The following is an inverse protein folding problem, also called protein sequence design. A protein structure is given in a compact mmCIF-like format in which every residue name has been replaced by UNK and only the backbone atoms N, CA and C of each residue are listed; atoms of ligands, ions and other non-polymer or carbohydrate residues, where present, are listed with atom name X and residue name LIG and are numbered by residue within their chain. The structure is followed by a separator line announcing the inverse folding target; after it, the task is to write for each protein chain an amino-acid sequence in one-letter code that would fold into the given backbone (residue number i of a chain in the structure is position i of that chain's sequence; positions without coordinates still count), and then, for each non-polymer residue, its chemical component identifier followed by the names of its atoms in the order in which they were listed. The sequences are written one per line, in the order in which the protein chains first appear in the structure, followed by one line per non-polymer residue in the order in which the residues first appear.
data_IF_192177193321
#
_entry.id   IF_192177193321
#
_cell.length_a   1.000
_cell.length_b   1.000
_cell.length_c   1.000
_cell.angle_alpha   90.00
_cell.angle_beta   90.00
_cell.angle_gamma   90.00
#
_symmetry.space_group_name_H-M   'P 1'
#
loop_
_entity.id
_entity.type
_entity.pdbx_description
1 polymer ?
#
# COMPACT_ATOMS: atom_id res chain seq x y z
N UNK A 1 34.25 -18.72 -25.38
CA UNK A 1 34.10 -17.03 -25.19
C UNK A 1 33.67 -16.58 -23.81
N UNK A 2 34.32 -16.93 -23.04
CA UNK A 2 33.89 -16.51 -21.07
C UNK A 2 32.82 -15.48 -21.10
N UNK A 3 31.71 -15.61 -20.38
CA UNK A 3 31.17 -14.57 -19.38
C UNK A 3 31.50 -14.91 -17.85
N UNK A 4 31.91 -13.44 -17.04
CA UNK A 4 32.19 -13.77 -15.79
C UNK A 4 31.14 -13.65 -15.29
N UNK A 5 31.04 -14.31 -14.17
CA UNK A 5 29.75 -13.94 -12.92
C UNK A 5 30.70 -12.81 -12.20
N UNK A 6 29.80 -11.88 -11.99
CA UNK A 6 30.10 -10.64 -11.00
C UNK A 6 28.94 -11.53 -9.61
N UNK A 7 29.58 -11.75 -8.84
CA UNK A 7 29.26 -11.54 -7.33
C UNK A 7 29.41 -10.78 -6.52
N UNK A 8 28.13 -9.84 -6.34
CA UNK A 8 28.19 -8.22 -5.47
C UNK A 8 27.96 -8.36 -4.12
N UNK A 9 27.60 -8.89 -2.81
CA UNK A 9 27.50 -8.53 -1.68
C UNK A 9 27.37 -7.34 -1.57
N UNK A 10 26.08 -7.09 -0.84
CA UNK A 10 26.48 -5.60 -0.34
C UNK A 10 25.67 -5.82 0.71
N UNK A 11 26.07 -6.22 2.02
CA UNK A 11 25.81 -5.77 3.46
C UNK A 11 25.84 -4.32 3.83
N UNK A 12 24.37 -3.56 4.29
CA UNK A 12 24.52 -2.63 5.14
C UNK A 12 23.79 -2.59 6.22
N UNK A 13 25.39 -2.90 7.59
CA UNK A 13 24.50 -2.92 8.80
C UNK A 13 23.87 -1.88 8.97
N UNK A 14 22.74 -1.41 9.56
CA UNK A 14 22.64 -0.68 10.65
C UNK A 14 22.51 -0.65 12.08
N UNK A 15 23.46 -0.27 12.65
CA UNK A 15 23.80 0.09 14.00
C UNK A 15 23.13 1.05 14.06
N UNK A 16 21.78 0.48 15.10
CA UNK A 16 21.16 1.79 15.84
C UNK A 16 22.00 2.03 17.03
N UNK A 17 22.47 3.13 17.60
CA UNK A 17 23.03 3.24 18.76
C UNK A 17 21.89 3.91 19.63
N UNK A 18 21.64 3.11 20.82
CA UNK A 18 21.04 3.14 22.12
C UNK A 18 21.72 4.14 22.25
N UNK A 19 21.98 5.62 22.43
CA UNK A 19 22.27 6.11 23.40
C UNK A 19 21.59 6.67 24.55
N UNK A 20 21.67 5.63 25.46
CA UNK A 20 20.78 6.01 26.95
C UNK A 20 21.72 7.28 27.40
N UNK A 21 21.26 8.14 27.75
CA UNK A 21 21.13 9.32 27.87
C UNK A 21 21.55 9.07 29.84
N UNK A 22 22.20 8.91 30.66
CA UNK A 22 22.31 8.52 31.91
C UNK A 22 22.52 10.19 32.40
N UNK A 23 20.96 10.60 32.58
CA UNK A 23 21.46 12.05 33.75
C UNK A 23 21.78 11.27 35.22
N UNK A 24 23.20 11.76 35.19
CA UNK A 24 23.50 11.97 36.55
C UNK A 24 23.35 12.75 37.21
N UNK A 25 22.24 12.55 38.21
CA UNK A 25 21.67 13.73 39.23
C UNK A 25 22.92 13.30 40.49
N UNK A 26 23.79 13.90 40.28
CA UNK A 26 24.82 14.03 41.87
C UNK A 26 24.12 14.85 42.20
N UNK A 27 23.31 14.79 43.75
CA UNK A 27 22.82 15.38 44.52
C UNK A 27 23.78 15.13 45.63
N UNK A 28 24.82 16.01 46.02
CA UNK A 28 25.33 16.23 47.69
C UNK A 28 24.51 16.24 48.12
N UNK A 29 24.26 15.38 49.13
CA UNK A 29 23.55 15.42 50.32
C UNK A 29 24.10 14.80 51.91
N UNK A 30 25.46 15.54 52.19
CA UNK A 30 26.15 15.66 53.11
C UNK A 30 24.99 15.84 54.41
N UNK A 31 25.05 15.35 55.70
CA UNK A 31 24.37 14.91 56.70
C UNK A 31 23.03 14.88 56.85
N UNK A 32 22.12 13.67 56.97
CA UNK A 32 20.98 13.18 57.22
C UNK A 32 21.14 11.52 57.76
N UNK A 33 20.66 11.16 59.09
CA UNK A 33 20.96 10.03 59.29
C UNK A 33 19.44 9.46 59.21
N UNK A 34 19.13 8.36 58.46
CA UNK A 34 17.29 7.76 59.40
C UNK A 34 16.67 8.05 58.51
N UNK A 35 16.25 8.62 57.56
CA UNK A 35 15.40 9.27 56.59
C UNK A 35 15.04 8.73 54.99
N UNK A 36 16.28 8.56 54.69
CA UNK A 36 17.03 8.25 53.09
C UNK A 36 16.40 6.74 52.84
N UNK A 37 16.27 5.70 53.47
CA UNK A 37 15.91 4.31 53.27
C UNK A 37 14.95 4.11 52.68
N UNK A 38 13.35 4.66 52.95
CA UNK A 38 11.96 4.74 52.71
C UNK A 38 11.92 5.75 51.30
N UNK A 39 12.35 6.46 51.20
CA UNK A 39 12.68 7.65 49.95
C UNK A 39 12.92 6.85 48.86
N UNK A 40 13.90 6.33 49.01
CA UNK A 40 14.80 5.83 47.54
C UNK A 40 13.96 4.70 46.86
N UNK A 41 13.30 3.67 47.97
CA UNK A 41 12.46 3.09 47.38
C UNK A 41 11.17 3.23 47.00
N UNK A 42 10.62 4.81 47.50
CA UNK A 42 9.86 5.19 46.58
C UNK A 42 9.74 5.43 45.30
N UNK A 43 11.09 6.11 45.07
CA UNK A 43 11.34 6.44 43.70
C UNK A 43 11.64 5.06 42.57
N UNK A 44 11.91 3.42 43.26
CA UNK A 44 12.30 2.97 42.48
C UNK A 44 11.05 2.21 41.80
N UNK A 45 9.72 2.44 42.60
CA UNK A 45 8.56 1.87 42.63
C UNK A 45 7.79 2.82 41.65
N UNK A 46 8.32 4.16 41.81
CA UNK A 46 7.55 5.40 40.54
C UNK A 46 7.94 5.17 38.91
N UNK A 47 9.21 4.85 38.88
CA UNK A 47 9.85 4.83 37.61
C UNK A 47 9.45 3.89 36.84
N UNK A 48 8.73 2.57 37.37
CA UNK A 48 8.60 1.45 36.85
C UNK A 48 7.31 1.70 35.81
N UNK A 49 6.37 2.74 36.39
CA UNK A 49 5.06 3.42 35.81
C UNK A 49 4.76 4.65 34.77
N UNK A 50 6.00 5.34 33.84
CA UNK A 50 5.63 5.62 33.35
C UNK A 50 6.15 5.59 31.65
N UNK A 51 6.65 3.96 31.86
CA UNK A 51 6.52 4.07 30.10
C UNK A 51 5.45 3.25 29.59
N UNK A 52 4.31 3.74 29.59
CA UNK A 52 3.00 3.64 29.19
C UNK A 52 3.27 4.22 27.53
N UNK A 53 3.73 3.41 26.82
CA UNK A 53 3.72 3.52 25.92
C UNK A 53 2.92 3.60 25.08
N UNK A 54 2.67 4.66 24.26
CA UNK A 54 0.98 4.96 23.72
C UNK A 54 1.27 3.85 22.50
N UNK A 55 0.59 2.91 22.46
CA UNK A 55 0.18 1.79 21.47
C UNK A 55 -0.58 2.47 20.25
N UNK A 56 -0.31 3.45 19.53
CA UNK A 56 -0.62 3.81 18.43
C UNK A 56 -0.79 2.20 17.93
N UNK A 57 -1.97 2.27 18.03
CA UNK A 57 -2.37 0.61 17.23
C UNK A 57 -2.57 1.13 15.36
N UNK A 58 -1.15 1.03 14.84
CA UNK A 58 -1.53 1.08 13.44
C UNK A 58 -1.97 0.08 12.92
N UNK A 59 -3.01 0.78 12.26
CA UNK A 59 -4.01 0.12 11.91
C UNK A 59 -3.40 -0.64 9.99
N UNK A 60 -3.58 -1.82 10.11
CA UNK A 60 -3.13 -2.54 8.58
C UNK A 60 -3.56 -2.07 7.82
N UNK A 61 -2.66 -1.85 6.51
CA UNK A 61 -3.40 -0.51 5.03
C UNK A 61 -3.72 -1.80 4.56
N UNK A 62 -4.22 -2.05 3.78
CA UNK A 62 -5.16 -2.32 2.44
C UNK A 62 -4.89 -1.99 1.53
N UNK A 63 -3.67 -3.35 0.50
CA UNK A 63 -3.07 -2.65 -0.90
C UNK A 63 -4.04 -3.85 -1.73
N UNK A 64 -3.65 -3.08 -3.25
CA UNK A 64 -4.02 -4.34 -4.34
C UNK A 64 -2.59 -4.05 -4.65
N UNK A 65 -2.78 -5.27 -5.51
CA UNK A 65 -1.59 -5.86 -6.77
C UNK A 65 -2.22 -6.66 -7.62
N UNK A 66 -1.63 -6.55 -9.16
CA UNK A 66 -2.16 -6.85 -10.03
C UNK A 66 -1.37 -7.56 -10.60
N UNK A 67 -1.77 -8.96 -10.85
CA UNK A 67 -0.59 -10.31 -11.59
C UNK A 67 -0.70 -10.01 -13.30
N UNK A 68 0.45 -10.22 -14.03
CA UNK A 68 0.64 -9.95 -15.41
C UNK A 68 -0.03 -11.41 -15.80
N UNK A 69 -0.49 -12.49 -15.08
CA UNK A 69 -1.42 -13.76 -15.43
C UNK A 69 -1.94 -13.85 -14.55
N UNK A 70 -3.14 -14.90 -14.54
CA UNK A 70 -4.33 -15.67 -13.85
C UNK A 70 -3.38 -16.31 -12.80
N UNK A 71 -3.10 -16.08 -11.22
CA UNK A 71 -2.69 -16.62 -10.55
C UNK A 71 -3.56 -17.78 -9.64
N UNK A 72 -2.22 -19.30 -9.47
CA UNK A 72 -2.74 -20.27 -9.38
C UNK A 72 -2.61 -20.44 -7.77
N UNK A 73 -2.92 -21.67 -6.74
CA UNK A 73 -2.77 -21.71 -5.59
C UNK A 73 -1.54 -21.60 -5.02
N UNK A 74 -0.46 -22.46 -6.27
CA UNK A 74 1.28 -22.47 -5.89
C UNK A 74 1.21 -21.01 -5.62
N UNK A 75 0.68 -19.94 -6.89
CA UNK A 75 1.48 -18.82 -6.94
C UNK A 75 1.08 -17.63 -5.75
N UNK A 76 -0.22 -17.72 -5.17
CA UNK A 76 -0.82 -17.28 -4.30
C UNK A 76 -0.19 -17.74 -2.79
N UNK A 77 0.06 -19.09 -2.24
CA UNK A 77 1.33 -19.59 -1.33
C UNK A 77 2.92 -18.47 -1.24
N UNK A 78 3.35 -19.05 -2.68
CA UNK A 78 5.04 -18.32 -2.30
C UNK A 78 4.70 -16.75 -2.25
N UNK A 79 3.77 -16.19 -3.04
CA UNK A 79 3.26 -14.46 -2.38
C UNK A 79 2.58 -13.89 -0.93
N UNK A 80 2.15 -15.37 -0.72
CA UNK A 80 2.00 -15.22 0.87
C UNK A 80 3.10 -15.81 1.68
N UNK A 81 3.93 -16.62 1.29
CA UNK A 81 5.34 -16.61 2.40
C UNK A 81 6.12 -15.48 1.58
N UNK A 82 6.30 -14.83 1.07
CA UNK A 82 7.18 -13.61 0.33
C UNK A 82 6.45 -12.43 1.61
N UNK A 83 5.59 -12.38 1.82
CA UNK A 83 4.58 -11.02 2.32
C UNK A 83 4.48 -11.29 3.69
N UNK A 84 5.04 -12.21 4.27
CA UNK A 84 4.86 -13.10 5.37
C UNK A 84 6.10 -12.79 5.82
N UNK A 85 7.47 -12.92 5.00
CA UNK A 85 9.02 -12.61 5.14
C UNK A 85 8.84 -11.03 5.67
N UNK A 86 7.97 -10.26 4.89
CA UNK A 86 8.36 -8.54 5.19
C UNK A 86 7.15 -8.18 6.55
N UNK A 87 5.84 -8.91 6.62
CA UNK A 87 5.34 -8.53 7.79
C UNK A 87 4.75 -10.02 8.36
N UNK A 88 5.10 -10.31 9.56
CA UNK A 88 4.34 -11.86 9.99
C UNK A 88 2.63 -11.29 9.94
N UNK A 89 2.45 -10.23 10.20
CA UNK A 89 0.69 -10.25 10.39
C UNK A 89 0.19 -10.17 8.85
N UNK A 90 1.30 -10.16 7.82
CA UNK A 90 0.60 -9.91 6.46
C UNK A 90 -0.81 -11.26 6.01
N UNK A 91 -1.81 -10.31 5.85
CA UNK A 91 -3.11 -11.32 5.08
C UNK A 91 -3.37 -11.54 3.74
N UNK A 92 -3.33 -12.28 2.98
CA UNK A 92 -3.65 -12.42 1.38
C UNK A 92 -4.51 -12.92 0.94
N UNK A 93 -5.20 -12.29 0.52
CA UNK A 93 -6.75 -12.76 -0.24
C UNK A 93 -6.62 -12.28 -1.68
N UNK A 94 -7.17 -13.27 -2.64
CA UNK A 94 -6.95 -13.15 -3.97
C UNK A 94 -8.30 -13.05 -4.93
N UNK A 95 -8.17 -12.62 -5.51
CA UNK A 95 -9.47 -12.21 -6.45
C UNK A 95 -9.39 -12.30 -8.21
N UNK A 96 -9.38 -12.92 -8.94
CA UNK A 96 -8.79 -13.27 -10.42
C UNK A 96 -7.58 -12.84 -10.52
N UNK A 97 -7.11 -11.60 -11.55
CA UNK A 97 -5.89 -11.43 -11.24
C UNK A 97 -5.25 -10.29 -10.17
N UNK A 98 -5.69 -10.14 -8.97
CA UNK A 98 -5.44 -9.20 -7.81
C UNK A 98 -5.52 -9.95 -6.86
N UNK A 99 -4.30 -9.46 -6.68
CA UNK A 99 -4.16 -9.56 -4.90
C UNK A 99 -4.32 -8.71 -3.95
N UNK A 100 -5.39 -8.98 -3.13
CA UNK A 100 -5.62 -7.79 -1.95
C UNK A 100 -4.83 -8.50 -1.10
N UNK A 101 -3.87 -7.47 -0.01
CA UNK A 101 -3.18 -7.59 0.97
C UNK A 101 -3.37 -6.49 1.73
N UNK A 102 -3.12 -7.10 3.49
CA UNK A 102 -2.96 -6.16 4.06
C UNK A 102 -1.74 -6.37 4.91
N UNK A 103 -1.09 -5.52 4.81
CA UNK A 103 0.13 -5.02 5.99
C UNK A 103 0.26 -4.09 6.85
N UNK A 104 1.27 -4.07 7.59
CA UNK A 104 1.95 -2.86 8.63
C UNK A 104 2.00 -1.65 7.70
N UNK A 105 1.44 -0.10 8.08
CA UNK A 105 2.08 1.06 7.15
C UNK A 105 2.85 1.02 7.64
N UNK A 106 4.06 0.24 8.33
CA UNK A 106 5.38 0.28 8.15
C UNK A 106 6.40 -0.34 6.83
N UNK A 107 5.54 -1.04 6.17
CA UNK A 107 6.10 -1.72 4.83
C UNK A 107 5.70 -0.59 3.58
N UNK A 108 6.57 -0.26 2.62
CA UNK A 108 5.79 0.68 1.80
C UNK A 108 5.40 -0.46 0.57
N UNK A 109 4.74 0.40 -0.07
CA UNK A 109 4.19 -0.40 -1.93
C UNK A 109 5.37 -0.74 -2.20
N UNK A 110 6.35 0.18 -2.68
CA UNK A 110 7.41 -0.20 -3.70
C UNK A 110 8.45 -1.57 -3.02
N UNK A 111 8.67 -1.34 -1.62
CA UNK A 111 8.91 -3.05 -0.94
C UNK A 111 8.07 -4.21 -0.94
N UNK A 112 7.06 -4.46 -0.91
CA UNK A 112 5.76 -5.35 -1.23
C UNK A 112 5.91 -5.46 -2.46
N UNK A 113 6.20 -4.56 -3.06
CA UNK A 113 6.13 -4.90 -5.31
C UNK A 113 7.39 -5.72 -5.58
N UNK A 114 8.41 -4.87 -4.93
CA UNK A 114 9.91 -5.70 -5.08
C UNK A 114 9.84 -7.51 -4.36
N UNK A 115 9.53 -7.34 -3.21
CA UNK A 115 9.36 -8.35 -2.60
C UNK A 115 8.37 -9.53 -3.35
N UNK A 116 7.34 -9.19 -3.85
CA UNK A 116 6.65 -10.17 -4.59
C UNK A 116 7.45 -10.48 -6.11
N UNK A 117 8.09 -9.40 -6.74
CA UNK A 117 8.29 -9.50 -7.52
C UNK A 117 9.94 -10.48 -8.16
N UNK A 118 10.19 -10.78 -6.61
CA UNK A 118 11.63 -11.78 -6.68
C UNK A 118 11.10 -13.11 -6.52
N UNK A 119 9.81 -13.54 -6.94
CA UNK A 119 9.26 -14.97 -7.13
C UNK A 119 8.80 -15.59 -8.22
N UNK A 120 9.26 -14.86 -9.61
CA UNK A 120 9.05 -15.18 -10.66
C UNK A 120 7.58 -14.88 -11.22
N UNK A 121 7.46 -14.19 -10.61
CA UNK A 121 6.02 -13.49 -10.71
C UNK A 121 5.83 -12.05 -11.31
N UNK A 122 5.05 -11.44 -11.95
CA UNK A 122 5.54 -9.69 -12.52
C UNK A 122 4.06 -9.20 -12.00
N UNK A 123 4.43 -8.57 -10.76
CA UNK A 123 2.87 -8.18 -10.19
C UNK A 123 3.10 -6.48 -10.47
N UNK A 124 2.02 -5.77 -10.76
CA UNK A 124 2.25 -4.18 -10.85
C UNK A 124 1.29 -3.83 -9.90
N UNK A 125 1.35 -2.51 -8.99
CA UNK A 125 1.09 -1.33 -8.31
C UNK A 125 -0.61 -1.24 -9.45
N UNK A 126 -2.16 -1.44 -8.69
CA UNK A 126 -2.79 -0.89 -9.43
C UNK A 126 -2.90 0.90 -10.03
N UNK A 127 -2.99 1.01 -11.03
CA UNK A 127 -2.63 2.63 -11.39
C UNK A 127 -3.97 3.17 -10.72
N UNK A 128 -3.71 4.03 -10.20
CA UNK A 128 -4.57 5.37 -8.97
C UNK A 128 -5.88 5.64 -10.01
N UNK A 129 -5.43 5.83 -11.21
CA UNK A 129 -6.38 6.69 -12.25
C UNK A 129 -7.76 5.03 -12.47
N UNK A 130 -6.96 3.67 -12.79
CA UNK A 130 -7.85 3.08 -12.87
C UNK A 130 -8.27 2.16 -12.06
N UNK A 131 -8.06 2.14 -10.66
CA UNK A 131 -8.52 1.83 -9.51
C UNK A 131 -9.48 2.82 -8.80
N UNK A 132 -9.85 3.55 -9.52
CA UNK A 132 -11.78 4.54 -9.03
C UNK A 132 -12.81 3.98 -10.30
N UNK A 133 -12.45 2.98 -10.98
CA UNK A 133 -13.73 2.61 -12.58
C UNK A 133 -12.85 3.24 -13.54
N UNK A 134 -12.36 3.65 -14.06
CA UNK A 134 -11.94 4.50 -15.07
C UNK A 134 -11.08 3.24 -15.31
N UNK A 135 -11.62 2.23 -16.06
CA UNK A 135 -11.29 1.34 -17.52
C UNK A 135 -10.42 2.23 -18.53
N UNK A 136 -9.04 2.05 -18.25
CA UNK A 136 -8.42 3.15 -19.76
C UNK A 136 -8.44 2.55 -20.85
N UNK A 137 -9.34 1.37 -20.80
CA UNK A 137 -10.22 0.98 -22.67
C UNK A 137 -11.61 1.08 -22.79
N UNK A 138 -12.10 1.78 -21.22
CA UNK A 138 -13.55 2.27 -21.77
C UNK A 138 -13.72 3.04 -22.18
N UNK A 139 -13.64 2.98 -23.47
CA UNK A 139 -13.92 4.52 -24.34
C UNK A 139 -14.69 5.47 -23.67
N UNK A 140 -14.94 6.29 -24.12
CA UNK A 140 -15.72 7.69 -23.49
C UNK A 140 -16.85 7.70 -23.18
N UNK A 141 -17.43 8.09 -21.93
CA UNK A 141 -18.60 8.08 -21.28
C UNK A 141 -19.77 9.40 -21.54
N UNK A 142 -20.63 8.68 -21.68
CA UNK A 142 -21.69 9.79 -21.79
C UNK A 142 -21.95 10.58 -20.41
N UNK A 143 -21.85 11.39 -20.24
CA UNK A 143 -21.99 12.57 -19.42
C UNK A 143 -23.39 13.39 -19.42
N UNK A 144 -24.88 13.29 -18.95
CA UNK A 144 -25.75 13.60 -19.01
C UNK A 144 -25.45 15.80 -18.26
N UNK A 145 -25.49 16.77 -18.92
CA UNK A 145 -25.47 17.88 -18.44
C UNK A 145 -26.60 18.48 -18.27
N UNK A 146 -27.90 18.04 -18.85
CA UNK A 146 -29.43 18.96 -18.94
C UNK A 146 -29.12 20.10 -20.31
N UNK A 147 -27.80 19.39 -21.29
CA UNK A 147 -27.93 19.84 -22.73
C UNK A 147 -27.64 18.93 -23.70
N UNK A 148 -29.31 17.96 -24.49
CA UNK A 148 -29.24 17.00 -24.94
C UNK A 148 -27.99 17.35 -26.44
N UNK A 149 -28.25 18.50 -26.82
CA UNK A 149 -27.04 18.59 -28.17
C UNK A 149 -26.09 18.71 -28.04
N UNK A 150 -25.58 19.15 -26.64
CA UNK A 150 -24.15 19.73 -26.33
C UNK A 150 -23.66 18.06 -26.00
N UNK A 151 -24.22 17.33 -25.22
CA UNK A 151 -23.70 16.17 -24.36
C UNK A 151 -23.59 15.01 -25.96
N UNK A 152 -24.69 14.87 -26.54
CA UNK A 152 -24.15 14.49 -27.51
C UNK A 152 -23.18 14.58 -28.92
N UNK A 153 -23.20 16.00 -28.79
CA UNK A 153 -22.24 16.47 -29.64
C UNK A 153 -20.19 15.93 -28.90
N UNK A 154 -20.09 16.44 -27.78
CA UNK A 154 -19.38 16.04 -26.89
C UNK A 154 -18.75 14.64 -27.12
N UNK A 155 -19.92 13.73 -26.65
CA UNK A 155 -19.47 12.32 -26.60
C UNK A 155 -19.36 11.40 -28.04
N UNK A 156 -19.54 12.39 -29.57
CA UNK A 156 -19.25 12.17 -30.83
C UNK A 156 -18.03 12.38 -31.10
N UNK A 157 -17.49 13.75 -30.40
CA UNK A 157 -16.00 14.15 -30.71
C UNK A 157 -14.82 13.41 -30.33
N UNK A 158 -15.32 12.76 -28.73
CA UNK A 158 -14.36 11.82 -27.93
C UNK A 158 -13.99 10.29 -28.19
N UNK A 159 -15.56 10.26 -29.08
CA UNK A 159 -15.32 8.99 -29.69
C UNK A 159 -14.60 8.92 -31.08
N UNK A 160 -14.43 10.05 -31.45
CA UNK A 160 -14.00 9.64 -33.04
C UNK A 160 -12.38 9.84 -32.80
N UNK A 161 -11.94 10.72 -31.54
CA UNK A 161 -10.37 11.16 -30.66
C UNK A 161 -10.19 9.67 -30.25
N UNK A 162 -11.19 8.80 -29.42
CA UNK A 162 -10.58 7.46 -29.06
C UNK A 162 -10.40 6.63 -30.38
N UNK A 163 -11.44 6.84 -31.44
CA UNK A 163 -11.29 5.46 -32.52
C UNK A 163 -9.54 5.81 -33.04
N UNK A 164 -9.35 7.01 -33.40
CA UNK A 164 -7.74 7.77 -33.66
C UNK A 164 -7.12 7.28 -32.76
N UNK A 165 -7.26 7.18 -31.68
CA UNK A 165 -5.83 7.23 -31.01
C UNK A 165 -5.85 5.34 -30.23
N UNK A 166 -7.07 4.22 -30.88
CA UNK A 166 -7.20 2.88 -30.74
C UNK A 166 -7.50 2.36 -31.82
N UNK A 167 -6.63 2.11 -33.03
CA UNK A 167 -7.61 1.74 -34.56
C UNK A 167 -7.28 -0.10 -34.07
N UNK A 168 -7.36 -0.44 -33.37
CA UNK A 168 -7.09 -2.35 -33.34
C UNK A 168 -8.20 -2.37 -32.00
N UNK A 169 -9.11 -1.72 -31.33
CA UNK A 169 -9.66 -1.64 -30.26
C UNK A 169 -11.50 -2.01 -31.20
N UNK A 170 -12.14 -2.92 -30.82
CA UNK A 170 -13.51 -2.68 -31.00
C UNK A 170 -14.50 -1.27 -30.33
N UNK A 171 -14.77 -0.95 -31.55
CA UNK A 171 -15.79 0.72 -30.73
C UNK A 171 -16.36 0.69 -29.54
N UNK A 172 -16.34 0.59 -28.38
CA UNK A 172 -17.36 1.07 -27.30
C UNK A 172 -18.53 0.99 -27.93
N UNK A 173 -19.69 0.02 -27.42
CA UNK A 173 -20.73 -0.45 -27.56
C UNK A 173 -21.46 0.85 -26.72
N UNK A 174 -21.88 1.66 -27.78
CA UNK A 174 -22.97 2.95 -27.21
C UNK A 174 -23.80 2.70 -26.39
N UNK A 175 -24.08 3.33 -25.28
CA UNK A 175 -24.93 3.14 -24.25
C UNK A 175 -26.05 4.70 -25.00
N UNK A 176 -26.09 4.54 -26.19
CA UNK A 176 -27.47 5.61 -26.95
C UNK A 176 -28.93 4.68 -26.10
N UNK A 177 -29.57 5.96 -25.35
CA UNK A 177 -30.65 5.16 -25.15
C UNK A 177 -31.57 5.34 -26.09
N UNK A 178 -31.47 3.66 -26.47
CA UNK A 178 -32.65 3.92 -27.74
C UNK A 178 -33.92 4.18 -27.06
N UNK A 179 -34.22 4.73 -26.08
CA UNK A 179 -35.27 4.86 -25.56
C UNK A 179 -35.72 6.60 -25.88
N UNK A 180 -37.34 6.78 -25.78
CA UNK A 180 -37.42 8.06 -25.93
C UNK A 180 -37.10 8.63 -24.39
N UNK A 181 -35.94 9.59 -24.35
CA UNK A 181 -36.13 10.37 -23.32
C UNK A 181 -37.20 10.27 -21.97
N UNK A 182 -37.34 10.11 -20.87
CA UNK A 182 -38.32 9.97 -20.01
C UNK A 182 -38.08 10.96 -19.06
N UNK A 183 -38.64 12.20 -19.37
CA UNK A 183 -39.12 13.38 -18.60
C UNK A 183 -39.28 13.00 -17.47
N UNK A 184 -38.38 13.02 -16.55
CA UNK A 184 -38.37 13.10 -15.19
C UNK A 184 -39.25 14.38 -14.46
N UNK A 185 -40.56 14.08 -13.89
CA UNK A 185 -40.89 15.25 -13.73
C UNK A 185 -40.30 16.44 -12.53
#
# INVERSE_FOLDING_TARGET
MNRQVFSGSVTPGLHLSSTVLACSCQMNADHLPNLSGLLTRMCVLLMCCTGSFVGVAQRPTVRHFIADAPLGSLQVKEATRVLKGLDQAAVVSFQAEQLKVRLSSEVSDTEALAALNSGGHHYMLPDPIRSQGQVPDAGPVFVDTGDPAGDVARYKADKQTWIEAHPDAAPPASPLPSGPLLKVP
#
